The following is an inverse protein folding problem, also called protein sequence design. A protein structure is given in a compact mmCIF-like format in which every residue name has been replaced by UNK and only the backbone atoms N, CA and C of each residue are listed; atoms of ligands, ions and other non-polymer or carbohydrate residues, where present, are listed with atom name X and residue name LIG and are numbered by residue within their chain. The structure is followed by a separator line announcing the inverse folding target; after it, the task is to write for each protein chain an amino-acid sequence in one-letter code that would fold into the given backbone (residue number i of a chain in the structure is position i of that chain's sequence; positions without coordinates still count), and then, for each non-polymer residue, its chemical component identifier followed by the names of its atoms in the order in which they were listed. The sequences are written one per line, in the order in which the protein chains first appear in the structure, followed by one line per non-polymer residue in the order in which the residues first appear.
data_IF_580102951023
#
_entry.id   IF_580102951023
#
_cell.length_a   1.000
_cell.length_b   1.000
_cell.length_c   1.000
_cell.angle_alpha   90.00
_cell.angle_beta   90.00
_cell.angle_gamma   90.00
#
_symmetry.space_group_name_H-M   'P 1'
#
loop_
_entity.id
_entity.type
_entity.pdbx_description
1 polymer ?
#
# COMPACT_ATOMS: atom_id res chain seq x y z
N UNK A 1 -8.29 -17.12 12.74
CA UNK A 1 -7.18 -16.44 11.98
C UNK A 1 -6.66 -15.69 12.56
N UNK A 2 -4.89 -15.70 13.04
CA UNK A 2 -4.93 -14.28 14.06
C UNK A 2 -4.51 -13.03 12.96
N UNK A 3 -5.17 -12.17 13.94
CA UNK A 3 -4.69 -10.30 12.56
C UNK A 3 -3.72 -10.18 12.03
N UNK A 4 -2.55 -10.70 12.67
CA UNK A 4 -1.35 -10.54 12.54
C UNK A 4 -0.94 -11.83 10.98
N UNK A 5 -1.71 -13.03 10.91
CA UNK A 5 -1.69 -13.80 9.94
C UNK A 5 -2.38 -13.26 8.48
N UNK A 6 -3.39 -12.28 8.62
CA UNK A 6 -4.15 -11.59 7.36
C UNK A 6 -3.39 -10.20 6.92
N UNK A 7 -2.57 -9.45 8.08
CA UNK A 7 -1.31 -8.71 7.60
C UNK A 7 -0.14 -9.32 6.79
N UNK A 8 0.45 -10.34 7.50
CA UNK A 8 1.74 -11.00 6.78
C UNK A 8 1.17 -11.63 5.55
N UNK A 9 0.00 -12.46 5.03
CA UNK A 9 -0.38 -13.02 4.15
C UNK A 9 -0.89 -11.96 2.55
N UNK A 10 -1.35 -10.69 3.46
CA UNK A 10 -1.69 -9.80 2.62
C UNK A 10 -0.08 -9.00 2.21
N UNK A 11 1.22 -8.80 2.72
CA UNK A 11 1.70 -8.30 2.61
C UNK A 11 2.63 -9.03 1.25
N UNK A 12 2.88 -10.79 1.69
CA UNK A 12 3.04 -11.47 0.74
C UNK A 12 2.16 -12.04 -0.70
N UNK A 13 1.30 -11.44 -0.64
CA UNK A 13 -0.01 -11.33 -1.48
C UNK A 13 0.66 -10.22 -2.26
N UNK A 14 0.50 -9.08 -1.94
CA UNK A 14 0.81 -7.97 -2.60
C UNK A 14 2.47 -7.90 -3.29
N UNK A 15 3.43 -8.43 -2.72
CA UNK A 15 4.62 -8.95 -3.33
C UNK A 15 4.86 -9.67 -4.42
N UNK A 16 3.89 -10.85 -4.12
CA UNK A 16 3.68 -12.25 -5.27
C UNK A 16 3.28 -11.22 -6.56
N UNK A 17 2.46 -10.55 -6.06
CA UNK A 17 1.87 -9.77 -7.10
C UNK A 17 2.29 -8.77 -8.36
N UNK A 18 3.11 -7.94 -7.39
CA UNK A 18 4.09 -6.82 -8.06
C UNK A 18 5.27 -7.49 -8.51
N UNK A 19 6.19 -8.61 -7.99
CA UNK A 19 7.00 -8.97 -8.83
C UNK A 19 6.95 -10.01 -9.25
N UNK A 20 6.37 -11.07 -9.24
CA UNK A 20 5.76 -12.33 -9.80
C UNK A 20 4.30 -12.15 -11.15
N UNK A 21 3.76 -11.68 -10.81
CA UNK A 21 2.23 -12.11 -11.01
C UNK A 21 2.64 -10.49 -12.96
N UNK A 22 2.52 -9.45 -12.09
CA UNK A 22 2.29 -8.10 -12.93
C UNK A 22 3.34 -7.42 -13.56
N UNK A 23 4.48 -8.02 -12.80
CA UNK A 23 6.37 -7.98 -13.07
C UNK A 23 6.53 -6.22 -13.35
N UNK A 24 5.98 -5.88 -11.99
CA UNK A 24 6.18 -4.00 -12.73
C UNK A 24 7.43 -4.21 -11.64
N UNK A 25 7.70 -4.51 -10.42
CA UNK A 25 8.45 -4.33 -9.98
C UNK A 25 8.98 -3.32 -8.94
N UNK A 26 7.86 -2.87 -8.84
CA UNK A 26 7.89 -1.12 -8.02
C UNK A 26 8.27 -0.86 -6.60
N UNK A 27 8.37 -2.09 -5.96
CA UNK A 27 9.13 -1.82 -4.51
C UNK A 27 10.75 -2.28 -4.59
N UNK A 28 11.18 -2.65 -6.15
CA UNK A 28 12.74 -2.71 -6.34
C UNK A 28 12.95 -0.73 -7.19
N UNK A 29 12.36 -0.05 -6.98
CA UNK A 29 12.37 1.51 -7.16
C UNK A 29 12.51 2.22 -6.91
N UNK A 30 13.11 3.27 -6.51
CA UNK A 30 13.82 4.36 -5.60
C UNK A 30 12.87 5.04 -5.19
N UNK A 31 12.09 5.70 -6.67
CA UNK A 31 11.47 6.79 -6.91
C UNK A 31 9.53 6.03 -5.52
N UNK A 32 9.80 4.62 -5.48
CA UNK A 32 8.44 4.03 -4.98
C UNK A 32 9.16 4.44 -2.92
N UNK A 33 10.39 4.15 -2.66
CA UNK A 33 10.74 4.18 -1.42
C UNK A 33 11.49 6.06 -0.96
N UNK A 34 11.13 7.00 -1.90
CA UNK A 34 11.19 7.76 -2.08
C UNK A 34 9.71 8.97 -1.48
N UNK A 35 8.97 7.96 -2.11
CA UNK A 35 7.69 8.91 -2.06
C UNK A 35 6.75 8.07 -0.64
N UNK A 36 6.82 6.55 -0.22
CA UNK A 36 6.56 5.94 0.66
C UNK A 36 6.15 6.43 1.73
N UNK A 37 7.53 7.23 2.16
CA UNK A 37 7.39 8.12 3.57
C UNK A 37 6.00 9.08 3.72
N UNK A 38 5.90 9.57 2.68
CA UNK A 38 4.68 10.59 2.92
C UNK A 38 3.23 9.73 3.31
N UNK A 39 3.10 8.44 2.67
CA UNK A 39 2.09 7.89 3.10
C UNK A 39 1.90 7.24 4.01
N UNK A 40 3.13 6.80 5.06
CA UNK A 40 3.61 6.11 6.23
C UNK A 40 3.39 7.09 6.82
N UNK A 41 4.11 8.28 6.69
CA UNK A 41 3.02 9.43 7.92
C UNK A 41 2.21 9.25 8.12
N UNK A 42 1.17 9.70 6.91
CA UNK A 42 -0.22 9.65 7.13
C UNK A 42 -1.04 8.83 7.80
N UNK A 43 -0.39 7.52 7.39
CA UNK A 43 -0.83 6.15 8.06
C UNK A 43 -0.80 6.44 9.68
N UNK A 44 0.33 6.96 9.77
CA UNK A 44 0.59 7.11 11.31
C UNK A 44 -0.47 7.84 11.97
N UNK A 45 -0.68 9.17 11.36
CA UNK A 45 -1.46 10.04 11.92
C UNK A 45 -2.86 9.42 11.77
N UNK A 46 -3.25 9.31 11.03
CA UNK A 46 -4.62 8.48 10.75
C UNK A 46 -5.11 7.34 12.02
N UNK A 47 -4.10 6.26 11.92
CA UNK A 47 -4.25 4.88 13.13
C UNK A 47 -4.32 5.61 14.43
N UNK A 48 -2.85 6.57 14.81
CA UNK A 48 -2.91 7.46 16.12
C UNK A 48 -4.20 8.13 16.47
N UNK A 49 -4.87 8.62 15.04
CA UNK A 49 -5.80 9.42 15.32
C UNK A 49 -6.87 8.53 16.17
N UNK A 50 -7.45 7.33 15.37
CA UNK A 50 -8.40 6.69 15.25
C UNK A 50 -8.38 5.92 16.82
N UNK A 51 -7.33 5.26 16.89
CA UNK A 51 -6.64 4.41 18.10
C UNK A 51 -6.68 4.96 19.33
N UNK A 52 -6.57 6.36 18.91
CA UNK A 52 -6.52 7.68 20.63
C UNK A 52 -7.77 7.85 20.68
N UNK A 53 -8.54 7.88 20.11
CA UNK A 53 -9.85 8.32 20.31
C UNK A 53 -10.88 7.10 20.45
N UNK A 54 -10.43 5.43 20.95
CA UNK A 54 -11.25 4.68 21.47
C UNK A 54 -11.82 4.55 20.17
N UNK A 55 -12.07 5.01 18.67
CA UNK A 55 -13.60 4.76 17.76
C UNK A 55 -13.29 3.63 17.07
N UNK A 56 -11.88 3.09 17.07
CA UNK A 56 -11.55 1.42 16.85
C UNK A 56 -10.90 0.79 18.00
N UNK A 57 -11.73 -0.14 18.60
CA UNK A 57 -11.44 -0.96 19.60
C UNK A 57 -11.12 -2.57 18.83
N UNK A 58 -9.76 -2.85 19.15
CA UNK A 58 -9.14 -3.73 18.95
C UNK A 58 -9.52 -4.92 19.93
N UNK A 59 -9.87 -5.99 20.19
CA UNK A 59 -10.06 -7.05 20.94
C UNK A 59 -8.32 -7.68 21.44
N UNK A 60 -7.80 -7.58 22.05
CA UNK A 60 -6.85 -8.05 23.18
C UNK A 60 -6.54 -9.12 22.73
N UNK A 61 -7.26 -10.33 22.73
CA UNK A 61 -7.13 -11.61 22.31
C UNK A 61 -6.79 -11.81 20.81
N UNK A 62 -7.12 -10.96 20.02
CA UNK A 62 -6.49 -10.98 18.73
C UNK A 62 -5.74 -10.42 18.04
N UNK A 63 -4.44 -9.44 18.86
CA UNK A 63 -3.40 -9.24 18.50
C UNK A 63 -2.24 -9.46 19.17
N UNK A 64 -0.99 -9.76 18.18
CA UNK A 64 0.10 -9.72 18.84
C UNK A 64 0.79 -8.38 19.97
N UNK A 65 1.26 -8.15 20.83
CA UNK A 65 2.14 -7.64 21.67
C UNK A 65 2.80 -6.22 21.04
N UNK A 66 3.75 -5.74 19.91
CA UNK A 66 4.01 -4.81 19.35
C UNK A 66 2.92 -3.35 19.14
N UNK A 67 2.68 -2.58 20.11
CA UNK A 67 2.00 -1.20 19.37
C UNK A 67 3.17 -0.37 19.59
N UNK A 68 3.15 -0.01 18.30
CA UNK A 68 4.23 1.32 17.65
C UNK A 68 2.95 2.27 17.80
N UNK A 69 3.06 3.38 18.86
CA UNK A 69 2.53 4.40 19.04
C UNK A 69 1.05 4.36 19.08
N UNK A 70 0.98 3.81 19.88
CA UNK A 70 -0.20 2.84 20.53
C UNK A 70 -1.86 2.21 19.13
N UNK A 71 -0.84 1.98 17.49
CA UNK A 71 -1.82 1.06 16.74
C UNK A 71 -0.79 0.11 16.69
N UNK A 72 -2.31 -0.77 16.51
CA UNK A 72 -1.57 -2.70 15.83
C UNK A 72 -0.24 -2.26 14.51
N UNK A 73 0.80 -2.83 14.71
CA UNK A 73 1.86 -2.90 13.71
C UNK A 73 1.15 -3.36 12.40
N UNK A 74 0.13 -4.11 12.43
CA UNK A 74 -0.18 -4.98 11.18
C UNK A 74 -1.21 -3.77 10.96
N UNK A 75 -1.92 -2.79 11.07
CA UNK A 75 -1.98 -1.68 10.04
C UNK A 75 -1.10 -1.32 9.36
N UNK A 76 -0.26 -1.15 9.84
CA UNK A 76 1.04 -0.21 8.60
C UNK A 76 1.59 -1.61 7.35
N UNK A 77 1.28 -3.06 7.91
CA UNK A 77 1.75 -4.75 6.89
C UNK A 77 0.28 -4.27 6.14
N UNK A 78 -0.61 -3.95 6.16
CA UNK A 78 -2.18 -4.07 5.97
C UNK A 78 -1.82 -3.16 4.83
N UNK A 79 -1.55 -1.31 5.06
CA UNK A 79 -1.95 -0.71 4.29
C UNK A 79 -0.63 -0.46 3.35
N UNK A 80 0.78 -0.84 3.84
CA UNK A 80 1.80 -1.16 2.70
C UNK A 80 1.68 -1.95 2.02
N UNK A 81 0.67 -3.40 1.88
CA UNK A 81 0.24 -4.15 1.23
C UNK A 81 -0.95 -3.49 0.00
N UNK A 82 -2.15 -2.52 0.86
CA UNK A 82 -2.60 -1.82 -0.21
C UNK A 82 -2.49 -0.93 -1.08
N UNK A 83 -0.98 -0.31 -0.69
CA UNK A 83 -0.53 0.89 -1.47
C UNK A 83 0.15 0.02 -2.53
N UNK A 84 1.26 -0.81 -2.29
CA UNK A 84 2.12 -1.77 -3.39
C UNK A 84 1.13 -2.24 -4.62
N UNK A 85 0.09 -3.40 -3.46
CA UNK A 85 -1.23 -3.69 -5.05
C UNK A 85 -1.85 -3.03 -5.98
N UNK A 86 -1.68 -1.92 -5.19
CA UNK A 86 -2.71 -0.72 -5.99
C UNK A 86 -2.24 0.07 -7.17
N UNK A 87 -0.91 0.25 -6.80
CA UNK A 87 0.18 1.08 -7.70
C UNK A 87 1.14 0.06 -8.59
N UNK A 88 0.50 -1.24 -7.98
CA UNK A 88 1.19 -2.49 -9.04
C UNK A 88 0.34 -2.46 -10.22
N UNK A 89 -1.25 -2.86 -9.73
CA UNK A 89 -2.09 -2.81 -10.56
C UNK A 89 -2.21 -1.64 -11.63
N UNK A 90 -1.84 -0.44 -11.50
CA UNK A 90 -2.06 0.79 -11.85
C UNK A 90 -1.22 0.97 -13.04
N UNK A 91 -0.12 0.42 -12.41
CA UNK A 91 1.18 0.43 -13.44
C UNK A 91 0.85 -0.38 -14.43
N UNK A 92 0.39 -1.82 -14.35
CA UNK A 92 0.38 -3.02 -15.36
C UNK A 92 -1.33 -2.30 -16.16
N UNK A 93 -1.92 -2.30 -15.62
CA UNK A 93 -3.35 -1.64 -16.62
C UNK A 93 -2.63 -0.61 -17.51
N UNK A 94 -1.95 0.76 -17.16
CA UNK A 94 -1.31 1.31 -17.72
C UNK A 94 -0.07 0.84 -19.11
N UNK A 95 1.12 -0.54 -18.57
CA UNK A 95 1.27 -0.50 -19.88
C UNK A 95 0.19 -1.27 -21.15
N UNK A 96 -0.86 -2.04 -20.41
CA UNK A 96 -1.82 -2.62 -21.44
C UNK A 96 -2.48 -1.87 -22.28
N UNK A 97 -2.43 0.28 -21.76
CA UNK A 97 -3.25 0.78 -22.62
C UNK A 97 -4.48 0.92 -22.19
N UNK A 98 -4.73 0.76 -21.32
CA UNK A 98 -5.90 0.69 -20.57
C UNK A 98 -6.47 2.51 -20.19
N UNK A 99 -5.21 2.99 -19.83
CA UNK A 99 -4.98 4.28 -19.81
C UNK A 99 -5.32 5.10 -20.92
N UNK A 100 -7.01 5.69 -20.96
CA UNK A 100 -7.43 6.42 -21.44
C UNK A 100 -6.03 7.75 -21.98
N UNK A 101 -6.10 7.84 -23.72
CA UNK A 101 -5.15 8.73 -23.55
C UNK A 101 -5.47 10.22 -23.28
N UNK A 102 -4.32 11.10 -23.03
CA UNK A 102 -4.54 12.66 -22.33
C UNK A 102 -5.55 13.25 -23.24
N UNK A 103 -6.64 14.11 -22.65
CA UNK A 103 -7.57 14.92 -23.14
C UNK A 103 -6.31 15.97 -23.99
N UNK A 104 -5.26 16.60 -22.67
CA UNK A 104 -4.77 17.44 -22.78
C UNK A 104 -3.08 17.20 -23.28
N UNK A 105 -2.64 17.77 -24.61
CA UNK A 105 -1.43 17.44 -25.13
C UNK A 105 -1.26 16.06 -26.21
N UNK A 106 -1.66 16.07 -27.73
CA UNK A 106 -1.50 15.63 -28.42
C UNK A 106 0.19 16.19 -28.75
N UNK A 107 1.05 15.57 -28.42
CA UNK A 107 2.24 15.89 -29.06
C UNK A 107 2.11 16.25 -30.72
N UNK A 108 2.29 17.44 -31.05
CA UNK A 108 2.41 17.32 -32.27
C UNK A 108 3.21 16.90 -32.85
N UNK A 109 3.80 15.50 -33.47
CA UNK A 109 4.68 15.00 -33.91
C UNK A 109 4.43 15.70 -35.54
N UNK A 110 4.39 16.28 -36.19
CA UNK A 110 4.20 17.07 -37.13
C UNK A 110 5.80 17.47 -37.76
N UNK A 111 6.78 16.56 -37.71
CA UNK A 111 7.67 16.67 -38.94
C UNK A 111 7.71 15.76 -39.96
#
# INVERSE_FOLDING_TARGET
MTYTTAAVLGVLAALTLDVLILRTRLVGRLVFWATYPIIFVFQLISNGILTGRDIVMYDPAAILGPRLVHAPVEDLLFGFALVLGTLSLWVALGRRGIQRTPRAGSRRTDE
#
